data_IF_703666255632
#
_entry.id   IF_703666255632
#
_cell.length_a   1.000
_cell.length_b   1.000
_cell.length_c   1.000
_cell.angle_alpha   90.00
_cell.angle_beta   90.00
_cell.angle_gamma   90.00
#
_symmetry.space_group_name_H-M   'P 1'
#
loop_
_entity.id
_entity.type
_entity.pdbx_description
1 polymer ?
#
# COMPACT_ATOMS: atom_id res chain seq x y z
N UNK A 1 -0.59 -74.35 19.03
CA UNK A 1 -1.38 -74.33 17.82
C UNK A 1 -1.16 -72.60 17.87
N UNK A 2 -0.81 -72.33 16.04
CA UNK A 2 -1.12 -71.53 15.45
C UNK A 2 -1.66 -70.01 15.94
N UNK A 3 -0.60 -69.15 15.91
CA UNK A 3 -0.53 -67.58 16.04
C UNK A 3 -0.83 -67.54 14.38
N UNK A 4 -1.77 -66.61 13.95
CA UNK A 4 -1.68 -65.95 12.32
C UNK A 4 -0.62 -64.80 12.62
N UNK A 5 0.36 -64.95 11.02
CA UNK A 5 0.75 -63.32 11.02
C UNK A 5 0.13 -62.18 10.62
N UNK A 6 -0.01 -61.33 11.17
CA UNK A 6 -0.87 -60.21 10.80
C UNK A 6 -0.15 -59.39 9.50
N UNK A 7 0.11 -59.39 8.15
CA UNK A 7 0.86 -58.52 7.50
C UNK A 7 -0.03 -57.18 7.43
N UNK A 8 1.33 -56.72 7.93
CA UNK A 8 0.81 -54.77 7.71
C UNK A 8 1.37 -54.54 6.23
N UNK A 9 0.13 -54.13 5.38
CA UNK A 9 -0.09 -53.85 4.34
C UNK A 9 0.17 -52.51 4.43
N UNK A 10 1.57 -51.77 4.20
CA UNK A 10 1.89 -50.02 4.26
C UNK A 10 0.92 -49.53 2.93
N UNK A 11 -0.06 -48.83 3.18
CA UNK A 11 -0.81 -48.52 1.62
C UNK A 11 -0.31 -46.86 1.58
N UNK A 12 0.70 -46.82 0.90
CA UNK A 12 1.53 -45.55 0.53
C UNK A 12 0.40 -45.29 -0.71
N UNK A 13 -0.29 -44.11 -0.07
CA UNK A 13 -1.33 -43.24 -1.09
C UNK A 13 -0.97 -42.45 -1.45
N UNK A 14 -0.23 -42.15 -2.53
CA UNK A 14 0.61 -41.42 -3.26
C UNK A 14 -0.61 -40.37 -3.49
N UNK A 15 -0.08 -39.15 -3.13
CA UNK A 15 -1.08 -38.13 -2.78
C UNK A 15 0.05 -37.23 -4.07
N UNK A 16 -0.48 -37.58 -5.16
CA UNK A 16 -0.03 -36.53 -6.33
C UNK A 16 -0.40 -35.25 -6.38
N UNK A 17 0.03 -34.58 -5.27
CA UNK A 17 -0.16 -32.94 -5.36
C UNK A 17 0.33 -32.48 -7.48
N UNK A 18 -0.49 -32.70 -8.29
CA UNK A 18 -0.43 -31.78 -8.96
C UNK A 18 -0.63 -30.58 -8.99
N UNK A 19 0.61 -30.14 -8.67
CA UNK A 19 0.75 -28.14 -8.95
C UNK A 19 0.33 -27.72 -10.28
N UNK A 20 -1.25 -27.69 -9.92
CA UNK A 20 -1.69 -27.09 -11.29
C UNK A 20 -1.41 -25.43 -11.13
N UNK A 21 0.06 -25.42 -11.76
CA UNK A 21 0.48 -23.95 -12.03
C UNK A 21 -0.54 -23.27 -12.58
N UNK A 22 -1.67 -22.62 -11.97
CA UNK A 22 -2.44 -21.51 -12.39
C UNK A 22 -1.80 -20.41 -13.00
N UNK A 23 -1.69 -20.83 -14.91
CA UNK A 23 -1.79 -19.34 -15.51
C UNK A 23 -2.92 -18.08 -14.73
N UNK A 24 -2.32 -17.76 -13.72
CA UNK A 24 -2.91 -16.72 -13.48
C UNK A 24 -2.69 -15.48 -14.64
N UNK A 25 -3.51 -15.22 -15.83
CA UNK A 25 -3.47 -13.97 -16.91
C UNK A 25 -3.58 -13.02 -15.32
N UNK A 26 -2.34 -12.52 -15.16
CA UNK A 26 -2.24 -11.38 -14.51
C UNK A 26 -3.12 -10.20 -14.56
N UNK A 27 -4.09 -9.43 -14.34
CA UNK A 27 -5.06 -8.74 -14.81
C UNK A 27 -4.20 -7.20 -14.79
N UNK A 28 -4.79 -6.21 -16.18
CA UNK A 28 -3.87 -4.97 -16.64
C UNK A 28 -3.66 -4.41 -15.43
N UNK A 29 -4.70 -3.99 -13.89
CA UNK A 29 -4.42 -3.17 -12.90
C UNK A 29 -4.51 -4.04 -11.46
N UNK A 30 -4.07 -5.63 -11.73
CA UNK A 30 -3.88 -5.96 -10.38
C UNK A 30 -2.71 -6.03 -9.98
N UNK A 31 -2.34 -6.14 -8.67
CA UNK A 31 -1.09 -6.13 -7.60
C UNK A 31 -1.57 -6.76 -6.61
N UNK A 32 -0.22 -8.06 -6.38
CA UNK A 32 0.13 -8.27 -4.74
C UNK A 32 1.00 -6.82 -3.50
N UNK A 33 1.95 -6.53 -4.48
CA UNK A 33 2.51 -5.65 -3.64
C UNK A 33 3.00 -4.14 -4.50
N UNK A 34 3.24 -3.08 -4.30
CA UNK A 34 3.56 -1.87 -4.79
C UNK A 34 4.26 -1.60 -6.18
N UNK A 35 5.38 -2.57 -5.37
CA UNK A 35 6.24 -2.85 -6.73
C UNK A 35 5.98 -4.03 -7.81
N UNK A 36 5.05 -4.27 -7.70
CA UNK A 36 3.86 -4.86 -9.18
C UNK A 36 3.40 -3.69 -10.09
N UNK A 37 3.33 -1.93 -9.07
CA UNK A 37 2.92 -1.29 -10.11
C UNK A 37 4.06 -0.34 -11.08
N UNK A 38 3.23 -0.16 -11.97
CA UNK A 38 3.95 1.08 -12.62
C UNK A 38 2.81 2.46 -13.46
N UNK A 39 3.12 3.24 -13.45
CA UNK A 39 2.30 4.62 -14.17
C UNK A 39 2.68 4.28 -15.56
N UNK A 40 1.40 3.73 -16.18
CA UNK A 40 1.26 3.95 -17.68
C UNK A 40 0.75 5.30 -18.66
N UNK A 41 1.45 5.67 -19.40
CA UNK A 41 0.55 7.04 -20.06
C UNK A 41 -0.51 6.92 -20.49
N UNK A 42 -1.07 5.51 -21.58
CA UNK A 42 -2.65 5.49 -21.83
C UNK A 42 -3.30 4.63 -20.78
N UNK A 43 -2.64 4.46 -19.90
CA UNK A 43 -3.26 3.03 -19.04
C UNK A 43 -3.35 3.54 -17.25
N UNK A 44 -2.64 4.63 -17.15
CA UNK A 44 -2.31 5.12 -15.88
C UNK A 44 -1.88 3.79 -15.19
N UNK A 45 -2.11 4.07 -13.54
CA UNK A 45 -1.21 2.93 -12.66
C UNK A 45 -1.69 1.37 -12.91
N UNK A 46 -0.98 0.65 -13.60
CA UNK A 46 -1.36 -1.26 -14.05
C UNK A 46 -0.55 -1.97 -13.56
N UNK A 47 -0.10 -3.24 -13.42
CA UNK A 47 0.57 -4.14 -13.47
C UNK A 47 1.59 -4.22 -14.29
N UNK A 48 2.87 -4.13 -13.89
CA UNK A 48 4.28 -4.10 -14.28
C UNK A 48 4.52 -5.37 -15.62
N UNK A 49 4.46 -6.39 -14.55
CA UNK A 49 4.25 -7.51 -15.66
C UNK A 49 3.59 -8.13 -16.42
N UNK A 50 2.41 -7.46 -16.25
CA UNK A 50 1.24 -7.72 -17.57
C UNK A 50 1.67 -6.66 -18.87
N UNK A 51 1.28 -5.04 -18.49
CA UNK A 51 2.38 -3.73 -19.24
C UNK A 51 3.51 -4.67 -19.72
N UNK A 52 4.52 -5.35 -19.78
CA UNK A 52 6.04 -5.65 -20.17
C UNK A 52 5.60 -6.65 -21.33
N UNK A 53 4.24 -7.43 -21.26
CA UNK A 53 3.64 -8.00 -22.53
C UNK A 53 3.34 -7.65 -23.20
N UNK A 54 2.17 -6.62 -23.15
CA UNK A 54 1.27 -5.84 -23.86
C UNK A 54 1.14 -4.57 -24.58
N UNK A 55 2.76 -4.15 -24.26
CA UNK A 55 2.63 -2.33 -24.38
C UNK A 55 3.41 -2.78 -25.47
N UNK A 56 2.90 -2.05 -27.10
CA UNK A 56 2.80 -1.45 -27.81
C UNK A 56 2.77 -0.09 -28.22
N UNK A 57 2.81 0.49 -26.96
CA UNK A 57 2.07 1.93 -26.80
C UNK A 57 2.92 3.09 -26.33
N UNK A 58 3.49 4.34 -26.68
CA UNK A 58 3.44 5.58 -26.18
C UNK A 58 3.30 6.25 -27.84
N UNK A 59 2.79 7.74 -27.55
CA UNK A 59 3.49 8.88 -26.94
C UNK A 59 2.17 9.90 -26.29
N UNK A 60 2.35 10.03 -24.97
CA UNK A 60 1.52 10.69 -24.20
C UNK A 60 1.15 12.67 -24.52
N UNK A 61 -0.04 12.72 -23.83
CA UNK A 61 0.70 14.37 -23.75
C UNK A 61 -0.46 15.01 -22.26
N UNK A 62 -1.22 13.93 -21.61
CA UNK A 62 -1.79 14.40 -20.43
C UNK A 62 -1.94 13.02 -19.73
N UNK A 63 -1.11 11.98 -19.84
CA UNK A 63 -1.71 10.29 -19.36
C UNK A 63 -1.06 9.71 -18.12
N UNK A 64 -0.27 10.69 -17.35
CA UNK A 64 0.69 10.61 -16.11
C UNK A 64 1.93 10.15 -16.06
N UNK A 65 2.77 10.63 -16.79
CA UNK A 65 4.11 10.75 -16.73
C UNK A 65 4.58 11.65 -16.44
N UNK A 66 5.25 11.58 -15.55
CA UNK A 66 5.92 13.00 -15.46
C UNK A 66 5.07 14.02 -14.17
N UNK A 67 4.12 13.75 -13.46
CA UNK A 67 3.44 14.33 -12.39
C UNK A 67 2.92 13.69 -11.48
N UNK A 68 2.39 12.42 -11.67
CA UNK A 68 1.95 11.44 -10.85
C UNK A 68 3.74 10.80 -9.33
N UNK A 69 2.90 10.44 -8.67
CA UNK A 69 3.76 9.64 -7.50
C UNK A 69 4.20 8.11 -7.83
N UNK A 70 4.70 7.37 -7.21
CA UNK A 70 5.02 6.06 -7.90
C UNK A 70 3.51 5.37 -7.44
N UNK A 71 2.99 4.66 -7.78
CA UNK A 71 1.40 4.07 -7.97
C UNK A 71 2.16 3.04 -6.72
N UNK A 72 0.75 2.78 -5.90
CA UNK A 72 0.69 2.09 -4.88
C UNK A 72 -0.10 0.82 -5.06
N UNK A 73 -0.26 -0.71 -4.39
CA UNK A 73 -0.88 -1.72 -4.65
C UNK A 73 -2.30 -1.78 -3.50
N UNK A 74 -3.34 -1.07 -3.77
CA UNK A 74 -4.23 -0.70 -2.70
C UNK A 74 -5.63 -2.00 -3.24
N UNK A 75 -6.03 -2.70 -2.05
CA UNK A 75 -7.13 -3.30 -2.32
C UNK A 75 -6.81 -4.12 -3.52
N UNK A 76 -5.78 -4.84 -3.76
CA UNK A 76 -5.03 -5.65 -4.78
C UNK A 76 -5.13 -5.16 -6.71
N UNK A 77 -5.52 -3.80 -6.33
CA UNK A 77 -4.99 -2.87 -7.50
C UNK A 77 -4.42 -1.81 -8.00
N UNK A 78 -3.42 -1.46 -9.16
CA UNK A 78 -2.66 -0.56 -9.03
C UNK A 78 -3.47 1.00 -8.88
N UNK A 79 -3.03 1.94 -7.54
CA UNK A 79 -3.62 3.08 -7.70
C UNK A 79 -2.35 3.99 -7.68
N UNK A 80 -2.71 5.39 -8.92
CA UNK A 80 -1.91 6.48 -8.80
C UNK A 80 -2.15 7.52 -7.99
N UNK A 81 -1.23 8.03 -7.62
CA UNK A 81 -0.89 9.12 -6.54
C UNK A 81 -0.37 10.42 -6.81
N UNK A 82 -1.12 11.89 -6.48
CA UNK A 82 -0.16 12.78 -7.37
C UNK A 82 -0.17 13.82 -5.77
N UNK A 83 1.10 13.67 -5.63
CA UNK A 83 1.46 14.94 -4.05
C UNK A 83 0.60 14.12 -2.86
N UNK A 84 0.79 12.99 -2.81
CA UNK A 84 0.33 12.20 -1.60
C UNK A 84 -1.27 11.86 -1.45
N UNK A 85 -1.84 12.56 -3.10
CA UNK A 85 -3.62 12.41 -3.15
C UNK A 85 -3.62 10.80 -3.74
N UNK A 86 -5.27 10.33 -3.77
CA UNK A 86 -5.39 9.99 -5.01
C UNK A 86 -5.44 10.44 -6.36
N UNK A 87 -4.97 9.97 -7.52
CA UNK A 87 -5.40 10.71 -8.53
C UNK A 87 -5.98 9.52 -9.32
N UNK A 88 -7.45 10.23 -9.88
CA UNK A 88 -8.56 9.32 -10.50
C UNK A 88 -8.19 9.48 -11.79
N UNK A 89 -7.66 10.50 -12.10
CA UNK A 89 -7.38 10.87 -13.75
C UNK A 89 -5.72 9.28 -14.22
N UNK A 90 -5.23 9.38 -13.28
CA UNK A 90 -4.28 8.09 -13.47
C UNK A 90 -4.42 6.79 -12.70
N UNK A 91 -5.57 7.14 -12.49
CA UNK A 91 -6.08 5.50 -11.67
C UNK A 91 -7.17 4.63 -12.47
N UNK A 92 -6.95 4.05 -13.31
CA UNK A 92 -7.88 3.34 -14.55
C UNK A 92 -8.57 2.46 -14.04
N UNK A 93 -7.58 1.37 -13.05
CA UNK A 93 -8.53 0.06 -12.38
C UNK A 93 -9.98 0.73 -11.65
N UNK A 94 -10.16 -0.62 -10.86
CA UNK A 94 -11.20 -0.27 -9.95
C UNK A 94 -11.15 0.69 -8.98
N UNK A 95 -11.93 1.29 -8.47
CA UNK A 95 -11.88 2.73 -7.36
C UNK A 95 -11.68 2.22 -5.80
N UNK A 96 -10.33 2.09 -5.44
CA UNK A 96 -10.40 1.58 -3.83
C UNK A 96 -12.07 2.35 -2.93
N UNK A 97 -12.14 1.47 -2.23
CA UNK A 97 -13.44 1.80 -1.25
C UNK A 97 -13.07 3.09 -0.20
N UNK A 98 -14.23 3.97 -0.65
CA UNK A 98 -13.88 5.57 0.22
C UNK A 98 -12.93 5.26 1.43
N UNK A 99 -13.28 4.42 2.36
CA UNK A 99 -12.74 4.04 3.78
C UNK A 99 -10.95 3.87 3.68
N UNK A 100 -10.69 3.41 2.81
CA UNK A 100 -9.32 2.90 2.29
C UNK A 100 -8.75 3.97 1.85
N UNK A 101 -9.20 4.79 0.50
CA UNK A 101 -8.69 5.66 0.66
C UNK A 101 -8.49 7.19 1.55
N UNK A 102 -9.42 7.28 2.87
CA UNK A 102 -9.35 8.27 3.76
C UNK A 102 -8.12 7.82 4.50
N UNK A 103 -7.74 6.65 4.63
CA UNK A 103 -6.83 6.24 5.23
C UNK A 103 -5.32 6.15 4.81
N UNK A 104 -5.50 5.79 3.58
CA UNK A 104 -4.04 6.27 2.50
C UNK A 104 -3.97 7.46 2.58
N UNK A 105 -4.76 8.63 2.24
CA UNK A 105 -3.69 10.11 1.98
C UNK A 105 -3.79 10.43 3.48
N UNK A 106 -4.40 9.95 4.88
CA UNK A 106 -3.98 10.17 5.92
C UNK A 106 -3.16 10.33 6.34
N UNK A 107 -2.27 8.89 6.15
CA UNK A 107 -0.75 8.34 6.36
C UNK A 107 0.59 8.25 5.82
N UNK A 108 -0.33 8.83 4.04
CA UNK A 108 0.46 9.14 3.01
C UNK A 108 1.63 9.98 2.87
N UNK A 109 3.03 9.69 2.48
CA UNK A 109 4.08 10.52 2.18
C UNK A 109 4.88 10.11 1.33
N UNK A 110 5.99 11.05 0.72
CA UNK A 110 6.97 11.27 -0.97
C UNK A 110 8.55 11.13 -0.26
N UNK A 111 7.73 11.88 1.25
CA UNK A 111 9.35 12.40 1.78
C UNK A 111 9.00 12.78 3.20
N UNK A 112 10.02 12.68 3.75
CA UNK A 112 9.89 12.86 5.44
C UNK A 112 9.25 13.99 5.77
N UNK A 113 9.58 15.07 5.27
CA UNK A 113 8.82 17.12 5.08
C UNK A 113 7.77 16.48 4.87
N UNK A 114 6.86 15.38 4.53
CA UNK A 114 5.54 15.41 4.01
C UNK A 114 4.98 14.71 5.87
N UNK A 115 5.47 14.55 6.50
CA UNK A 115 5.10 13.83 7.85
C UNK A 115 5.30 15.01 8.65
N UNK A 116 4.16 14.97 9.71
CA UNK A 116 4.38 15.36 10.95
C UNK A 116 3.51 14.01 12.13
N UNK A 117 4.39 14.48 13.56
CA UNK A 117 3.55 13.88 14.25
C UNK A 117 2.08 14.91 14.92
N UNK A 118 1.18 14.34 15.06
CA UNK A 118 0.36 14.75 16.03
C UNK A 118 -0.02 13.83 16.88
N UNK A 119 -0.63 14.81 18.37
CA UNK A 119 -0.76 14.38 19.70
C UNK A 119 -2.13 13.24 19.52
N UNK A 120 -3.09 13.15 18.79
CA UNK A 120 -4.33 12.79 18.62
C UNK A 120 -4.08 11.73 17.75
N UNK A 121 -3.44 11.87 16.26
CA UNK A 121 -3.45 10.99 15.20
C UNK A 121 -2.27 9.96 15.43
N UNK A 122 -1.06 10.33 15.71
CA UNK A 122 0.21 9.49 15.72
C UNK A 122 1.14 10.48 13.84
N UNK A 123 1.60 9.92 13.39
CA UNK A 123 2.63 10.10 12.63
C UNK A 123 1.20 10.23 11.17
N UNK A 124 1.48 11.52 10.62
CA UNK A 124 0.11 11.79 9.39
C UNK A 124 0.79 12.62 8.63
N UNK A 125 0.17 12.62 7.50
CA UNK A 125 0.58 13.46 5.88
C UNK A 125 0.29 14.72 6.57
N UNK A 126 1.13 15.71 6.88
CA UNK A 126 0.89 16.84 7.11
C UNK A 126 -0.32 17.96 5.93
N UNK A 127 -0.24 17.76 5.11
CA UNK A 127 -1.52 18.45 4.09
C UNK A 127 -2.63 17.56 4.95
N UNK A 128 -3.00 16.51 4.96
CA UNK A 128 -3.86 15.84 4.83
C UNK A 128 -4.57 16.64 6.62
N UNK A 129 -3.33 16.87 7.57
CA UNK A 129 -3.59 17.29 9.07
C UNK A 129 -3.92 18.55 8.79
N UNK A 130 -3.47 19.87 7.80
CA UNK A 130 -3.53 20.80 7.92
C UNK A 130 -5.22 21.25 7.09
N UNK A 131 -5.08 19.71 6.31
CA UNK A 131 -6.66 20.25 5.42
C UNK A 131 -7.62 20.19 6.63
N UNK A 132 -7.80 18.50 7.36
CA UNK A 132 -8.84 18.71 8.22
C UNK A 132 -8.89 19.44 9.75
N UNK A 133 -7.78 19.55 10.20
CA UNK A 133 -7.63 20.53 11.61
C UNK A 133 -7.62 22.08 11.21
N UNK A 134 -8.00 22.62 10.02
CA UNK A 134 -8.60 24.04 10.11
C UNK A 134 -9.88 24.04 10.73
N UNK A 135 -11.24 23.08 10.43
CA UNK A 135 -12.06 23.14 11.43
C UNK A 135 -12.48 22.55 12.42
N UNK A 136 -11.28 22.61 13.62
CA UNK A 136 -11.26 22.11 14.54
C UNK A 136 -10.45 22.77 15.57
N UNK A 137 -11.36 24.03 16.06
CA UNK A 137 -11.04 24.57 17.79
C UNK A 137 -10.36 23.52 18.74
N UNK A 138 -8.86 24.32 19.31
CA UNK A 138 -8.59 23.16 20.10
C UNK A 138 -7.35 22.44 19.65
N UNK A 139 -7.34 22.44 18.48
CA UNK A 139 -6.12 20.90 18.20
C UNK A 139 -4.44 20.97 18.40
N UNK A 140 -4.70 21.81 19.23
CA UNK A 140 -2.99 22.42 19.79
C UNK A 140 -2.48 22.09 21.10
N UNK A 141 -3.16 21.40 21.69
CA UNK A 141 -2.39 21.78 23.33
C UNK A 141 -2.54 19.50 23.41
N UNK A 142 -1.37 19.75 23.83
CA UNK A 142 -0.79 18.31 23.62
C UNK A 142 -0.12 18.32 24.85
N UNK A 143 -0.68 17.88 26.40
CA UNK A 143 -0.59 17.23 27.25
C UNK A 143 -0.83 15.45 26.91
N UNK A 144 -0.07 14.86 26.28
CA UNK A 144 0.20 13.34 26.17
C UNK A 144 -0.18 12.88 24.54
N UNK A 145 0.61 12.23 24.41
CA UNK A 145 0.74 11.96 22.82
C UNK A 145 2.00 11.53 22.33
N UNK A 146 2.10 11.67 21.10
CA UNK A 146 3.54 10.82 20.13
C UNK A 146 4.11 11.95 20.34
N UNK A 147 3.83 13.11 19.87
CA UNK A 147 4.67 14.43 19.50
C UNK A 147 5.43 14.53 20.96
N UNK A 148 4.51 14.34 22.27
CA UNK A 148 4.93 14.60 23.41
C UNK A 148 6.25 13.53 23.95
N UNK A 149 6.47 12.99 23.28
CA UNK A 149 7.51 11.86 23.94
C UNK A 149 8.85 12.04 22.83
N UNK A 150 8.98 13.40 21.98
CA UNK A 150 10.23 13.43 21.21
C UNK A 150 10.58 12.96 20.28
N UNK A 151 9.23 11.80 19.89
CA UNK A 151 9.79 11.24 18.58
C UNK A 151 9.75 12.39 17.12
N UNK A 152 9.83 11.68 15.83
CA UNK A 152 10.00 12.22 15.09
C UNK A 152 9.24 11.32 13.45
N UNK A 153 8.17 11.86 13.02
CA UNK A 153 7.80 11.22 12.28
C UNK A 153 8.79 10.92 11.09
N UNK A 154 8.69 10.02 10.38
CA UNK A 154 9.49 9.48 8.74
C UNK A 154 8.79 8.85 7.78
N UNK A 155 9.04 9.26 6.76
CA UNK A 155 8.64 8.38 6.01
C UNK A 155 8.99 7.44 4.92
N UNK A 156 8.41 6.07 5.85
CA UNK A 156 9.00 4.81 4.77
C UNK A 156 7.91 4.18 4.24
N UNK A 157 8.25 3.56 3.10
CA UNK A 157 7.44 3.05 2.66
C UNK A 157 6.56 3.44 2.18
N UNK A 158 6.52 5.01 1.33
CA UNK A 158 5.01 5.70 1.43
C UNK A 158 4.14 6.21 2.73
N UNK A 159 4.44 5.41 4.00
CA UNK A 159 3.67 5.83 5.13
C UNK A 159 4.37 6.79 6.38
N UNK A 160 3.90 7.58 6.82
CA UNK A 160 4.30 8.18 7.68
C UNK A 160 4.38 7.75 8.74
N UNK A 161 5.59 7.69 9.60
CA UNK A 161 6.10 6.48 10.43
C UNK A 161 6.56 7.04 11.68
N UNK A 162 6.11 6.98 13.10
CA UNK A 162 6.86 7.59 14.14
C UNK A 162 8.06 6.78 14.43
N UNK A 163 9.18 7.48 15.25
CA UNK A 163 10.34 6.87 15.75
C UNK A 163 10.64 7.69 16.91
N UNK A 164 10.95 6.51 17.84
CA UNK A 164 11.87 7.51 19.40
C UNK A 164 13.44 7.07 19.27
N UNK A 165 14.33 7.70 19.36
CA UNK A 165 15.70 7.09 18.95
C UNK A 165 16.34 6.42 17.86
N UNK A 166 15.41 6.75 16.88
CA UNK A 166 15.41 5.34 15.72
C UNK A 166 15.00 3.93 15.89
N UNK A 167 13.92 3.99 16.71
CA UNK A 167 13.19 2.32 17.00
C UNK A 167 11.79 2.91 16.69
N UNK A 168 11.35 2.12 15.63
CA UNK A 168 9.99 2.43 15.34
C UNK A 168 8.91 2.25 16.17
N UNK A 169 8.02 3.11 16.31
CA UNK A 169 6.50 3.07 17.31
C UNK A 169 5.20 3.24 16.42
N UNK A 170 4.79 1.74 16.63
CA UNK A 170 4.11 1.44 15.55
C UNK A 170 2.64 1.70 16.34
N UNK A 171 2.41 2.26 17.44
CA UNK A 171 1.39 2.79 18.54
C UNK A 171 0.94 4.19 18.31
N UNK A 172 1.83 4.40 17.12
CA UNK A 172 2.22 6.17 17.08
C UNK A 172 2.05 6.21 15.42
N UNK A 173 1.95 5.23 14.68
CA UNK A 173 1.78 5.40 13.50
C UNK A 173 0.73 5.42 12.88
N UNK A 174 -0.02 4.47 13.02
CA UNK A 174 -1.49 4.01 12.61
C UNK A 174 -2.16 3.51 13.72
N UNK A 175 -2.87 4.72 14.43
CA UNK A 175 -4.31 4.64 14.96
C UNK A 175 -5.36 4.10 14.59
#
# INVERSE_FOLDING_TARGET
MRYPKIVFVLLFTLVGFACHKSENVEAPYSCQQDSNCLNSCALGAVNKSWYAKNSQLDTCDDGCTGWSDEPRCIDHFCTAFQAGQYNVLCTKGPKPKENVMRDIVRYSCARDTDCLLSCKEGAVNGRWYKQYTKHVTGFHECEGGCESLGMVAKCENFICEAYLDGTKYPQCTRK
#
